data_IF_079171196398
#
_entry.id   IF_079171196398
#
_cell.length_a   1.000
_cell.length_b   1.000
_cell.length_c   1.000
_cell.angle_alpha   90.00
_cell.angle_beta   90.00
_cell.angle_gamma   90.00
#
_symmetry.space_group_name_H-M   'P 1'
#
loop_
_entity.id
_entity.type
_entity.pdbx_description
1 polymer ?
#
# COMPACT_ATOMS: atom_id res chain seq x y z
N UNK A 1 -4.36 7.30 13.38
CA UNK A 1 -3.63 8.21 12.98
C UNK A 1 -1.81 7.42 12.55
N UNK A 2 -1.60 6.75 13.65
CA UNK A 2 -0.20 6.11 13.61
C UNK A 2 -0.45 5.17 12.10
N UNK A 3 -1.40 4.17 12.03
CA UNK A 3 -1.63 2.86 10.79
C UNK A 3 -1.76 3.83 9.42
N UNK A 4 -2.15 5.31 9.32
CA UNK A 4 -2.25 5.69 8.20
C UNK A 4 -0.76 6.45 8.02
N UNK A 5 -0.31 6.62 8.71
CA UNK A 5 1.06 7.24 8.69
C UNK A 5 2.25 6.29 7.90
N UNK A 6 1.86 4.98 8.97
CA UNK A 6 2.55 3.66 8.68
C UNK A 6 2.35 2.86 7.25
N UNK A 7 1.25 3.09 6.77
CA UNK A 7 0.55 2.72 5.75
C UNK A 7 0.75 3.71 4.08
N UNK A 8 1.09 4.73 4.66
CA UNK A 8 1.91 5.81 3.37
C UNK A 8 3.14 5.55 3.18
N UNK A 9 3.75 5.54 4.32
CA UNK A 9 5.43 5.07 4.11
C UNK A 9 5.77 3.60 3.48
N UNK A 10 4.40 2.99 3.43
CA UNK A 10 4.61 1.49 2.77
C UNK A 10 4.14 1.47 1.03
N UNK A 11 3.31 2.78 0.76
CA UNK A 11 2.89 2.92 -0.20
C UNK A 11 4.20 3.62 -0.93
N UNK A 12 4.62 4.87 -0.75
CA UNK A 12 5.57 5.38 -0.71
C UNK A 12 6.66 5.13 -1.79
N UNK A 13 7.39 3.87 -0.19
CA UNK A 13 8.52 3.47 -1.03
C UNK A 13 8.00 1.81 -1.77
N UNK A 14 6.71 1.32 -2.02
CA UNK A 14 6.21 0.41 -3.00
C UNK A 14 6.61 1.35 -4.02
N UNK A 15 5.82 2.63 -4.01
CA UNK A 15 5.71 3.20 -5.75
C UNK A 15 7.18 3.74 -6.20
N UNK A 16 8.29 3.89 -4.93
CA UNK A 16 9.49 4.63 -5.22
C UNK A 16 10.00 3.17 -6.03
N UNK A 17 10.27 2.59 -5.79
CA UNK A 17 10.77 0.94 -6.52
C UNK A 17 10.27 0.93 -7.74
N UNK A 18 8.44 0.72 -7.69
CA UNK A 18 8.32 0.72 -8.93
C UNK A 18 7.97 1.89 -10.29
N UNK A 19 8.36 3.11 -10.08
CA UNK A 19 8.61 4.52 -11.19
C UNK A 19 10.35 4.64 -11.13
N UNK A 20 10.86 4.20 -10.16
CA UNK A 20 12.62 4.11 -9.78
C UNK A 20 13.01 5.80 -9.64
N UNK A 21 12.46 6.36 -8.58
CA UNK A 21 12.04 8.06 -8.45
C UNK A 21 12.50 7.51 -7.32
N UNK A 22 13.51 8.78 -6.46
CA UNK A 22 13.52 8.88 -4.77
C UNK A 22 12.55 10.19 -4.57
N UNK A 23 11.28 9.40 -3.90
CA UNK A 23 10.23 9.98 -3.43
C UNK A 23 10.81 10.78 -1.86
N UNK A 24 11.17 12.32 -1.98
CA UNK A 24 11.26 12.82 -0.87
C UNK A 24 10.61 12.29 0.67
N UNK A 25 10.16 11.15 1.29
CA UNK A 25 9.39 10.47 2.22
C UNK A 25 9.00 11.79 2.86
N UNK A 26 9.76 12.00 3.77
CA UNK A 26 9.54 13.06 4.88
C UNK A 26 8.65 14.59 4.22
N UNK A 27 8.78 14.96 2.94
CA UNK A 27 8.08 15.88 2.46
C UNK A 27 6.22 15.23 1.81
N UNK A 28 6.69 14.10 1.74
CA UNK A 28 5.33 13.22 1.49
C UNK A 28 4.80 13.24 3.19
N UNK A 29 4.99 12.64 3.66
CA UNK A 29 4.45 12.74 4.94
C UNK A 29 4.00 13.98 5.49
N UNK A 30 4.76 15.21 5.39
CA UNK A 30 4.28 16.55 5.72
C UNK A 30 3.28 16.93 5.05
N UNK A 31 3.31 16.59 3.91
CA UNK A 31 1.83 17.25 2.35
C UNK A 31 0.64 16.08 3.10
N UNK A 32 0.83 14.74 3.71
CA UNK A 32 -0.02 13.97 3.90
C UNK A 32 -0.88 14.45 5.36
N UNK A 33 0.62 14.49 6.50
CA UNK A 33 -0.44 15.38 7.76
C UNK A 33 -1.14 16.52 7.62
N UNK A 34 -0.85 17.67 7.23
CA UNK A 34 -1.40 18.82 6.41
C UNK A 34 -2.64 18.21 5.71
N UNK A 35 -2.99 17.53 4.82
CA UNK A 35 -4.33 16.90 4.15
C UNK A 35 -4.97 16.50 4.94
N UNK A 36 -4.47 15.38 5.89
CA UNK A 36 -5.01 15.03 6.75
C UNK A 36 -5.74 15.75 8.28
N UNK A 37 -5.39 16.75 8.59
CA UNK A 37 -5.55 17.80 9.65
C UNK A 37 -6.66 18.98 8.92
N UNK A 38 -6.96 19.12 7.84
CA UNK A 38 -8.11 19.64 7.05
C UNK A 38 -9.00 18.60 7.03
N UNK A 39 -8.68 17.05 6.69
CA UNK A 39 -9.78 16.48 6.42
C UNK A 39 -10.14 16.20 7.56
N UNK A 40 -9.93 16.03 8.82
CA UNK A 40 -10.47 16.10 9.99
C UNK A 40 -10.97 17.23 10.70
N UNK A 41 -10.93 18.44 10.34
CA UNK A 41 -11.25 19.76 10.17
C UNK A 41 -12.60 19.43 9.89
N UNK A 42 -12.86 19.20 8.45
CA UNK A 42 -13.55 18.89 7.51
C UNK A 42 -14.88 17.76 7.13
N UNK A 43 -14.42 17.07 8.85
CA UNK A 43 -15.56 15.74 9.04
C UNK A 43 -15.02 14.33 8.24
N UNK A 44 -13.80 14.46 7.00
CA UNK A 44 -13.46 13.73 6.81
C UNK A 44 -12.83 12.48 6.93
N UNK A 45 -12.77 11.27 5.95
CA UNK A 45 -11.77 9.93 6.34
C UNK A 45 -10.75 10.01 6.08
N UNK A 46 -9.62 9.68 6.83
CA UNK A 46 -8.38 9.24 6.79
C UNK A 46 -7.97 9.01 5.07
N UNK A 47 -6.97 9.85 4.61
CA UNK A 47 -7.04 9.71 2.95
C UNK A 47 -5.19 9.74 2.82
N UNK A 48 -4.58 8.56 1.80
CA UNK A 48 -3.22 8.92 1.49
C UNK A 48 -3.59 8.55 -0.02
N UNK A 49 -2.15 8.35 -0.92
CA UNK A 49 -1.83 8.36 -1.82
C UNK A 49 -2.05 6.94 -2.53
N UNK A 50 -2.79 6.58 -2.93
CA UNK A 50 -3.27 5.26 -3.91
C UNK A 50 -2.20 4.93 -5.15
N UNK A 51 -1.56 4.16 -4.69
CA UNK A 51 0.11 3.75 -5.68
C UNK A 51 -0.92 3.44 -6.77
N UNK A 52 -1.46 1.97 -6.93
CA UNK A 52 -2.44 1.59 -8.30
C UNK A 52 -3.04 2.70 -8.68
N UNK A 53 -3.97 3.32 -8.58
CA UNK A 53 -4.32 4.73 -9.15
C UNK A 53 -3.50 5.40 -9.68
N UNK A 54 -2.15 5.88 -8.90
CA UNK A 54 -1.62 6.87 -9.86
C UNK A 54 -0.43 6.26 -10.91
N UNK A 55 -0.13 5.02 -10.24
CA UNK A 55 0.20 3.81 -11.86
C UNK A 55 -0.69 4.14 -13.17
N UNK A 56 -1.73 3.44 -12.61
CA UNK A 56 -2.37 3.49 -13.55
C UNK A 56 -2.81 5.09 -14.79
N UNK A 57 -2.72 6.15 -13.57
CA UNK A 57 -2.85 7.41 -14.29
C UNK A 57 -1.58 8.06 -14.92
N UNK A 58 -0.38 7.40 -14.80
CA UNK A 58 1.08 7.82 -15.05
C UNK A 58 1.15 7.50 -16.57
N UNK A 59 0.42 5.63 -16.32
CA UNK A 59 0.54 4.78 -17.39
C UNK A 59 -0.38 5.62 -18.76
N UNK A 60 -1.66 5.89 -18.78
CA UNK A 60 -2.23 6.92 -19.20
C UNK A 60 -1.55 8.45 -19.72
N UNK A 61 -0.34 8.46 -19.43
CA UNK A 61 0.01 9.71 -19.48
C UNK A 61 -0.81 11.32 -19.08
N UNK A 62 -1.37 10.55 -18.13
CA UNK A 62 -2.12 11.68 -16.82
C UNK A 62 -0.77 12.28 -16.17
N UNK A 63 0.45 13.32 -17.08
CA UNK A 63 1.52 13.65 -15.73
C UNK A 63 0.90 15.23 -15.43
N UNK A 64 -0.18 15.79 -15.47
CA UNK A 64 -0.50 17.10 -15.17
C UNK A 64 -1.12 17.22 -14.07
N UNK A 65 -1.09 18.59 -13.62
CA UNK A 65 -2.17 18.46 -12.44
C UNK A 65 -3.12 19.32 -12.73
N UNK A 66 -3.61 19.25 -14.29
CA UNK A 66 -4.70 19.51 -14.79
C UNK A 66 -5.60 17.95 -14.78
N UNK A 67 -5.02 17.44 -14.86
CA UNK A 67 -5.71 15.50 -15.08
C UNK A 67 -6.13 15.14 -13.52
N UNK A 68 -5.63 15.70 -12.16
CA UNK A 68 -5.73 15.60 -10.77
C UNK A 68 -6.92 16.50 -10.62
N UNK A 69 -6.55 17.64 -10.90
CA UNK A 69 -7.60 18.61 -11.24
C UNK A 69 -9.20 18.33 -11.17
N UNK A 70 -9.33 18.02 -12.21
CA UNK A 70 -10.09 17.71 -13.17
C UNK A 70 -11.22 15.93 -12.48
N UNK A 71 -10.02 15.30 -12.24
CA UNK A 71 -10.74 14.65 -11.39
C UNK A 71 -11.12 14.20 -10.00
N UNK A 72 -10.59 15.89 -9.52
CA UNK A 72 -11.16 15.83 -8.05
C UNK A 72 -12.52 16.59 -8.27
N UNK A 73 -12.91 17.42 -9.34
CA UNK A 73 -14.13 17.61 -10.14
C UNK A 73 -15.01 16.98 -10.24
N UNK A 74 -14.31 15.98 -10.59
CA UNK A 74 -15.55 14.61 -11.25
C UNK A 74 -16.26 14.18 -9.78
N UNK A 75 -15.15 13.59 -9.05
CA UNK A 75 -15.44 13.33 -7.67
C UNK A 75 -16.18 13.65 -6.58
N UNK A 76 -16.76 15.45 -7.11
CA UNK A 76 -16.61 16.30 -6.37
C UNK A 76 -18.33 16.48 -6.44
N UNK A 77 -18.50 16.45 -7.55
CA UNK A 77 -19.79 16.99 -8.96
C UNK A 77 -20.51 15.76 -9.22
N UNK A 78 -19.64 15.01 -9.66
CA UNK A 78 -20.97 13.39 -9.62
C UNK A 78 -21.58 12.77 -8.75
N UNK A 79 -21.33 12.78 -7.64
CA UNK A 79 -22.32 12.81 -6.68
C UNK A 79 -23.46 13.92 -6.28
N UNK A 80 -22.94 15.07 -6.45
CA UNK A 80 -24.00 16.41 -6.34
C UNK A 80 -24.88 15.71 -7.42
N UNK A 81 -24.95 15.48 -8.34
CA UNK A 81 -25.78 15.40 -10.05
C UNK A 81 -26.53 14.42 -9.94
N UNK A 82 -25.37 13.35 -9.63
CA UNK A 82 -26.25 11.25 -9.93
C UNK A 82 -26.06 11.14 -8.10
N UNK A 83 -26.34 11.40 -7.43
CA UNK A 83 -26.83 10.92 -6.42
C UNK A 83 -27.99 9.70 -6.33
N UNK A 84 -29.32 10.06 -7.15
CA UNK A 84 -30.23 9.00 -7.46
C UNK A 84 -29.65 8.38 -7.71
N UNK A 85 -28.67 8.65 -9.19
CA UNK A 85 -28.66 6.93 -9.55
C UNK A 85 -27.19 6.24 -9.10
N UNK A 86 -26.37 6.80 -8.32
CA UNK A 86 -25.67 5.80 -7.27
C UNK A 86 -26.56 4.76 -6.38
N UNK A 87 -27.46 5.49 -5.98
CA UNK A 87 -28.59 4.53 -5.27
C UNK A 87 -29.10 3.20 -5.81
N UNK A 88 -29.14 3.84 -7.47
CA UNK A 88 -29.09 2.01 -7.98
C UNK A 88 -28.21 1.03 -8.36
N UNK A 89 -27.15 1.72 -7.88
CA UNK A 89 -25.23 0.90 -7.86
C UNK A 89 -25.50 -0.55 -7.40
N UNK A 90 -25.04 -1.62 -7.93
CA UNK A 90 -25.91 -2.75 -7.43
C UNK A 90 -24.40 -3.33 -6.28
N UNK A 91 -25.11 -2.75 -5.27
CA UNK A 91 -23.65 -3.32 -4.16
C UNK A 91 -22.78 -4.65 -4.15
N UNK A 92 -23.41 -5.63 -4.67
CA UNK A 92 -23.13 -7.25 -5.01
C UNK A 92 -21.88 -7.09 -5.89
N UNK A 93 -21.98 -5.90 -6.62
CA UNK A 93 -20.62 -5.42 -7.88
C UNK A 93 -19.67 -5.02 -6.96
N UNK A 94 -19.35 -4.42 -5.75
CA UNK A 94 -18.46 -3.70 -5.13
C UNK A 94 -18.03 -4.55 -4.25
N UNK A 95 -18.90 -5.74 -3.61
CA UNK A 95 -18.49 -7.12 -2.58
C UNK A 95 -17.82 -7.73 -4.13
N UNK A 96 -17.97 -8.10 -4.92
CA UNK A 96 -17.23 -8.95 -5.59
C UNK A 96 -15.90 -8.25 -6.03
N UNK A 97 -16.19 -7.27 -5.95
CA UNK A 97 -15.08 -6.58 -6.45
C UNK A 97 -13.56 -6.32 -5.41
N UNK A 98 -13.97 -6.33 -4.26
CA UNK A 98 -13.33 -6.59 -2.57
C UNK A 98 -12.96 -8.28 -2.91
N UNK A 99 -13.76 -8.85 -2.74
CA UNK A 99 -13.38 -10.99 -3.11
C UNK A 99 -12.25 -11.05 -3.96
N UNK A 100 -12.66 -10.37 -5.28
CA UNK A 100 -11.76 -10.56 -6.38
C UNK A 100 -10.41 -10.26 -5.71
N UNK A 101 -10.09 -8.76 -5.19
CA UNK A 101 -8.64 -7.97 -4.76
C UNK A 101 -8.45 -8.80 -3.53
N UNK A 102 -9.10 -9.47 -2.87
CA UNK A 102 -8.69 -10.13 -1.64
C UNK A 102 -8.02 -11.41 -2.20
N UNK A 103 -8.94 -12.09 -2.84
CA UNK A 103 -8.42 -13.83 -3.29
C UNK A 103 -7.15 -13.78 -4.19
N UNK A 104 -7.04 -12.28 -5.31
CA UNK A 104 -5.84 -12.46 -6.24
C UNK A 104 -4.88 -12.12 -5.28
N UNK A 105 -4.63 -11.43 -3.93
CA UNK A 105 -3.44 -11.30 -3.24
C UNK A 105 -3.47 -12.25 -2.55
N UNK A 106 -4.16 -13.22 -2.15
CA UNK A 106 -3.92 -14.27 -1.48
C UNK A 106 -3.37 -15.73 -2.49
N UNK A 107 -3.94 -15.67 -3.49
CA UNK A 107 -2.95 -16.77 -4.24
C UNK A 107 -2.03 -16.02 -4.80
N UNK A 108 -1.73 -14.69 -5.30
CA UNK A 108 -0.37 -14.55 -5.19
C UNK A 108 1.33 -14.44 -3.89
N UNK A 109 0.33 -14.44 -2.99
CA UNK A 109 1.37 -14.11 -1.13
C UNK A 109 0.99 -15.79 -0.80
N UNK A 110 -0.44 -16.73 -0.82
CA UNK A 110 -0.31 -17.87 -0.47
C UNK A 110 0.16 -19.44 -2.03
N UNK A 111 -0.05 -19.02 -2.78
CA UNK A 111 0.36 -20.04 -3.42
C UNK A 111 1.75 -19.66 -4.67
N UNK A 112 1.07 -18.99 -5.51
CA UNK A 112 2.70 -18.29 -6.01
C UNK A 112 4.15 -18.04 -5.72
N UNK A 113 3.80 -17.46 -4.04
CA UNK A 113 5.11 -17.60 -3.40
C UNK A 113 5.89 -18.77 -3.52
N UNK A 114 5.38 -19.59 -3.04
CA UNK A 114 6.47 -20.73 -3.08
C UNK A 114 7.36 -20.96 -4.06
N UNK A 115 6.40 -20.93 -5.11
CA UNK A 115 7.62 -21.13 -6.36
C UNK A 115 8.77 -20.12 -6.72
N UNK A 116 8.45 -18.94 -6.21
CA UNK A 116 9.66 -17.69 -6.39
C UNK A 116 10.12 -17.17 -5.13
N UNK A 117 10.28 -17.56 -3.79
CA UNK A 117 10.81 -17.55 -2.69
C UNK A 117 11.71 -18.78 -1.95
N UNK A 118 12.71 -18.49 -0.96
CA UNK A 118 13.28 -19.88 -1.08
C UNK A 118 12.67 -20.06 0.63
N UNK A 119 12.91 -20.62 0.74
CA UNK A 119 11.67 -21.86 1.82
C UNK A 119 11.62 -21.03 3.16
N UNK A 120 12.62 -20.35 3.51
CA UNK A 120 12.80 -19.33 4.29
C UNK A 120 12.08 -18.32 4.38
N UNK A 121 12.34 -17.45 3.30
CA UNK A 121 11.65 -16.17 3.18
C UNK A 121 9.46 -16.97 2.56
N UNK A 122 9.50 -17.57 2.19
CA UNK A 122 8.55 -18.28 2.42
C UNK A 122 7.55 -18.42 3.37
N UNK A 123 8.35 -19.13 4.80
CA UNK A 123 8.17 -19.04 6.12
C UNK A 123 7.28 -17.89 6.57
N UNK A 124 8.37 -16.93 6.56
CA UNK A 124 7.93 -15.72 6.79
C UNK A 124 6.99 -14.62 6.32
N UNK A 125 6.58 -15.33 5.29
CA UNK A 125 5.23 -14.47 4.23
C UNK A 125 3.99 -15.19 5.11
N UNK A 126 4.08 -16.42 5.58
CA UNK A 126 2.98 -17.20 5.46
C UNK A 126 2.98 -16.68 7.52
N UNK A 127 3.72 -16.94 8.29
CA UNK A 127 3.54 -16.37 9.72
C UNK A 127 2.95 -15.06 9.50
N UNK A 128 3.41 -14.16 8.53
CA UNK A 128 2.88 -12.53 8.76
C UNK A 128 1.33 -12.53 8.08
N UNK A 129 1.01 -13.33 7.18
CA UNK A 129 -0.61 -13.64 6.64
C UNK A 129 -1.32 -14.34 7.58
N UNK A 130 -0.71 -15.23 8.13
CA UNK A 130 -1.42 -16.20 9.74
C UNK A 130 -1.71 -15.29 10.84
N UNK A 131 -0.59 -14.37 11.28
CA UNK A 131 -0.79 -13.38 12.34
C UNK A 131 -1.97 -12.16 12.36
N UNK A 132 -2.14 -11.90 10.83
CA UNK A 132 -2.73 -10.39 10.22
C UNK A 132 -4.59 -10.82 9.89
N UNK A 133 -4.08 -12.08 10.13
CA UNK A 133 -5.88 -12.86 9.68
C UNK A 133 -6.33 -13.09 11.14
N UNK A 134 -5.64 -13.71 12.17
CA UNK A 134 -6.02 -13.99 13.10
C UNK A 134 -6.26 -12.29 14.67
N UNK A 135 -5.00 -11.60 14.71
CA UNK A 135 -4.91 -10.52 15.59
C UNK A 135 -5.11 -9.54 15.07
N UNK A 136 -4.99 -9.01 13.57
CA UNK A 136 -4.93 -8.26 12.97
C UNK A 136 -3.92 -7.49 12.26
N UNK A 137 -3.86 -6.87 11.35
CA UNK A 137 -2.81 -6.28 10.28
C UNK A 137 -1.79 -5.46 11.23
N UNK A 138 -1.42 -4.94 12.31
CA UNK A 138 -0.59 -3.92 13.00
C UNK A 138 0.05 -5.37 13.50
N UNK A 139 -0.13 -6.50 14.09
CA UNK A 139 0.57 -7.16 14.69
C UNK A 139 1.33 -8.47 14.38
N UNK A 140 0.38 -8.29 12.58
CA UNK A 140 1.68 -8.95 11.32
C UNK A 140 2.56 -8.25 10.79
N UNK A 141 2.09 -6.98 10.80
CA UNK A 141 3.30 -5.73 10.44
C UNK A 141 4.51 -5.96 11.72
N UNK A 142 4.07 -5.69 12.79
CA UNK A 142 5.38 -6.31 13.79
C UNK A 142 5.84 -7.25 13.75
N UNK A 143 5.47 -8.39 13.60
CA UNK A 143 6.17 -9.42 13.03
C UNK A 143 7.16 -9.48 12.14
N UNK A 144 6.46 -8.97 10.90
CA UNK A 144 7.34 -8.99 9.97
C UNK A 144 8.86 -8.07 9.91
N UNK A 145 7.95 -7.21 10.69
CA UNK A 145 9.39 -5.83 11.42
C UNK A 145 10.48 -6.86 11.93
N UNK A 146 10.50 -7.91 12.90
CA UNK A 146 10.78 -8.54 14.14
C UNK A 146 11.89 -9.07 13.13
N UNK A 147 11.37 -10.02 11.76
CA UNK A 147 11.32 -11.11 10.95
C UNK A 147 12.65 -10.23 9.98
N UNK A 148 12.65 -9.11 9.40
CA UNK A 148 13.58 -8.41 8.85
C UNK A 148 14.36 -8.06 9.65
N UNK A 149 14.39 -7.85 11.07
CA UNK A 149 15.70 -7.32 11.93
C UNK A 149 16.80 -9.25 11.86
N UNK A 150 15.62 -9.96 12.35
CA UNK A 150 16.19 -11.06 12.19
C UNK A 150 16.95 -11.79 11.13
N UNK A 151 16.71 -11.58 10.06
CA UNK A 151 17.29 -11.86 8.73
C UNK A 151 18.19 -10.83 8.21
N UNK A 152 18.26 -9.23 8.82
CA UNK A 152 19.37 -8.74 8.45
C UNK A 152 20.94 -9.51 9.20
N UNK A 153 20.58 -9.41 10.52
CA UNK A 153 21.64 -10.01 11.10
C UNK A 153 22.14 -11.10 10.60
N UNK A 154 21.61 -12.21 10.15
CA UNK A 154 21.73 -13.42 9.68
C UNK A 154 21.86 -13.22 8.24
N UNK A 155 22.08 -12.39 7.56
CA UNK A 155 22.42 -12.14 6.16
C UNK A 155 23.78 -11.24 6.31
N UNK A 156 23.52 -10.59 7.23
CA UNK A 156 24.87 -9.74 7.68
C UNK A 156 26.23 -9.93 8.04
N UNK A 157 26.32 -11.06 8.18
CA UNK A 157 27.50 -12.05 8.73
C UNK A 157 28.02 -12.92 8.01
N UNK A 158 27.10 -12.81 6.43
CA UNK A 158 27.55 -13.42 5.12
C UNK A 158 28.41 -12.13 4.13
N UNK A 159 28.38 -11.30 4.67
CA UNK A 159 28.53 -9.67 4.18
C UNK A 159 30.32 -9.20 4.90
N UNK A 160 30.34 -9.46 6.54
CA UNK A 160 31.44 -9.36 6.56
C UNK A 160 32.45 -10.54 6.56
N UNK A 161 32.06 -11.86 5.94
CA UNK A 161 33.13 -12.88 5.81
C UNK A 161 34.28 -12.79 4.65
N UNK A 162 33.30 -12.38 3.49
CA UNK A 162 33.40 -12.29 2.24
C UNK A 162 34.72 -10.80 2.09
N UNK A 163 34.22 -10.06 2.45
CA UNK A 163 35.75 -8.71 2.76
C UNK A 163 37.07 -9.28 4.29
N UNK A 164 36.85 -10.39 4.99
CA UNK A 164 38.02 -10.06 5.51
C UNK A 164 38.96 -11.73 5.15
N UNK A 165 38.44 -12.31 3.85
CA UNK A 165 39.41 -13.14 3.14
C UNK A 165 39.63 -12.85 1.59
N UNK A 166 40.00 -10.87 1.57
CA UNK A 166 39.82 -10.46 0.33
C UNK A 166 41.35 -9.22 0.67
#
# INVERSE_FOLDING_TARGET
>A
MATTAITLMMNVQGMALMTGQDLDTNRELKVAGVVNLLMGLGGGILSFHSMNKSLLAYKMGGRSRLATLVGAAVFVLLPMLAAPLLTYFPKPILGGLLLYLGLSLLLEWVYRAWSTLSKLDYGIVQSIWLVSGMFGFLQGLALGWGWAVVLLCLRGDRWQRVKSDA
#
